data_IF_715534033653
#
_entry.id   IF_715534033653
#
_cell.length_a   1.000
_cell.length_b   1.000
_cell.length_c   1.000
_cell.angle_alpha   90.00
_cell.angle_beta   90.00
_cell.angle_gamma   90.00
#
_symmetry.space_group_name_H-M   'P 1'
#
loop_
_entity.id
_entity.type
_entity.pdbx_description
1 polymer ?
#
# COMPACT_ATOMS: atom_id res chain seq x y z
N UNK A 1 10.48 -26.19 -15.05
CA UNK A 1 11.98 -25.81 -14.93
C UNK A 1 13.03 -25.29 -13.44
N UNK A 2 13.87 -25.45 -13.07
CA UNK A 2 14.30 -25.27 -11.99
C UNK A 2 14.50 -23.70 -11.60
N UNK A 3 14.18 -23.10 -11.47
CA UNK A 3 14.21 -21.37 -11.13
C UNK A 3 15.39 -21.56 -9.83
N UNK A 4 15.95 -20.86 -9.72
CA UNK A 4 17.39 -20.37 -8.46
C UNK A 4 17.16 -19.02 -8.25
N UNK A 5 17.07 -19.25 -7.18
CA UNK A 5 16.57 -17.69 -6.79
C UNK A 5 17.47 -17.28 -5.73
N UNK A 6 18.15 -15.79 -5.73
CA UNK A 6 19.16 -15.41 -4.88
C UNK A 6 19.03 -14.17 -4.45
N UNK A 7 19.44 -13.95 -3.28
CA UNK A 7 18.92 -12.84 -2.81
C UNK A 7 19.79 -11.80 -2.78
N UNK A 8 19.59 -10.98 -3.04
CA UNK A 8 20.44 -9.81 -3.47
C UNK A 8 20.00 -8.54 -2.86
N UNK A 9 19.16 -8.23 -1.77
CA UNK A 9 19.19 -7.23 -0.91
C UNK A 9 20.57 -6.94 -0.22
N UNK A 10 21.34 -7.20 -0.27
CA UNK A 10 22.85 -6.32 0.15
C UNK A 10 23.09 -5.86 -1.12
N UNK A 11 23.15 -5.96 -2.06
CA UNK A 11 23.73 -5.15 -3.72
C UNK A 11 23.24 -4.09 -4.02
N UNK A 12 21.70 -4.18 -4.07
CA UNK A 12 21.13 -3.03 -4.07
C UNK A 12 20.39 -1.93 -2.94
N UNK A 13 20.44 -0.57 -3.01
CA UNK A 13 19.78 0.75 -2.39
C UNK A 13 18.74 0.95 -3.40
N UNK A 14 17.45 1.06 -2.74
CA UNK A 14 16.39 1.36 -3.22
C UNK A 14 16.02 3.02 -2.62
N UNK A 15 16.19 3.96 -3.76
CA UNK A 15 15.37 5.10 -3.96
C UNK A 15 14.45 5.54 -4.67
N UNK A 16 13.62 6.36 -3.51
CA UNK A 16 12.47 7.37 -4.28
C UNK A 16 12.25 8.23 -4.72
N UNK A 17 11.83 8.02 -6.13
CA UNK A 17 11.93 9.86 -6.99
C UNK A 17 10.38 10.34 -7.14
N UNK A 18 9.92 11.29 -6.67
CA UNK A 18 8.79 11.64 -7.20
C UNK A 18 8.85 12.69 -8.60
N UNK A 19 10.19 13.17 -9.18
CA UNK A 19 10.31 13.47 -10.38
C UNK A 19 10.48 12.56 -11.62
N UNK A 20 9.44 12.90 -12.61
CA UNK A 20 9.26 12.09 -13.92
C UNK A 20 10.07 12.22 -15.28
N UNK A 21 11.56 13.13 -14.51
CA UNK A 21 12.22 13.19 -15.37
C UNK A 21 12.90 11.66 -15.75
N UNK A 22 12.98 11.68 -16.75
CA UNK A 22 14.24 10.87 -17.77
C UNK A 22 15.50 10.77 -16.94
N UNK A 23 15.71 10.00 -15.92
CA UNK A 23 16.96 9.43 -15.66
C UNK A 23 17.85 8.53 -16.38
N UNK A 24 19.16 8.22 -16.67
CA UNK A 24 19.75 7.02 -17.44
C UNK A 24 21.09 6.72 -16.48
N UNK A 25 20.32 5.54 -16.07
CA UNK A 25 21.41 4.66 -14.61
C UNK A 25 22.39 4.34 -15.54
N UNK A 26 24.05 4.15 -14.90
CA UNK A 26 24.27 3.56 -15.34
C UNK A 26 24.77 1.85 -15.05
N UNK A 27 24.00 1.42 -13.80
CA UNK A 27 23.92 0.51 -13.73
C UNK A 27 22.68 0.46 -12.77
N UNK A 28 21.69 -0.68 -12.85
CA UNK A 28 20.89 -0.85 -11.98
C UNK A 28 19.55 -0.80 -12.71
N UNK A 29 18.29 -0.62 -12.12
CA UNK A 29 16.99 -0.43 -13.11
C UNK A 29 16.20 0.51 -12.59
N UNK A 30 14.86 1.03 -12.81
CA UNK A 30 13.69 1.79 -12.65
C UNK A 30 12.89 1.17 -12.85
N UNK A 31 12.00 1.00 -11.83
CA UNK A 31 10.48 0.73 -11.86
C UNK A 31 9.62 1.96 -11.82
N UNK A 32 9.08 2.34 -12.99
CA UNK A 32 7.90 3.43 -12.82
C UNK A 32 6.44 2.99 -12.35
N UNK A 33 5.83 3.68 -11.55
CA UNK A 33 4.98 3.87 -10.86
C UNK A 33 3.93 4.72 -11.12
N UNK A 34 2.92 4.81 -11.24
CA UNK A 34 1.46 6.26 -11.32
C UNK A 34 1.91 7.23 -10.62
N UNK A 35 3.11 7.48 -9.97
CA UNK A 35 2.86 8.77 -9.72
C UNK A 35 4.45 9.09 -9.02
N UNK A 36 5.17 8.02 -8.96
CA UNK A 36 6.42 8.32 -8.51
C UNK A 36 7.54 6.98 -9.71
N UNK A 37 8.38 7.13 -8.79
CA UNK A 37 9.91 5.99 -9.67
C UNK A 37 10.26 5.51 -8.56
N UNK A 38 10.80 4.05 -8.47
CA UNK A 38 11.64 3.36 -7.78
C UNK A 38 12.86 3.50 -8.56
N UNK A 39 14.48 3.54 -7.53
CA UNK A 39 15.79 3.51 -8.27
C UNK A 39 16.29 2.51 -7.47
N UNK A 40 16.53 1.62 -8.09
CA UNK A 40 17.15 0.30 -7.38
C UNK A 40 18.91 0.33 -8.25
N UNK A 41 19.87 0.23 -7.41
CA UNK A 41 21.19 1.19 -7.56
C UNK A 41 22.08 0.47 -6.80
N UNK A 42 22.77 -0.48 -7.34
CA UNK A 42 24.02 -0.69 -6.68
C UNK A 42 25.01 0.34 -5.97
N UNK A 43 24.92 1.62 -6.78
CA UNK A 43 25.40 2.48 -5.92
C UNK A 43 24.89 3.72 -5.25
N UNK A 44 25.51 4.10 -3.89
CA UNK A 44 24.56 4.81 -3.07
C UNK A 44 24.70 6.72 -4.04
N UNK A 45 23.62 6.83 -4.02
CA UNK A 45 23.39 8.50 -4.70
C UNK A 45 22.90 9.36 -2.82
N UNK A 46 23.89 10.30 -3.35
CA UNK A 46 22.97 11.38 -2.26
C UNK A 46 21.56 11.77 -2.60
N UNK A 47 20.87 11.69 -1.81
CA UNK A 47 19.52 11.69 -1.32
C UNK A 47 18.82 12.13 -0.25
N UNK A 48 17.79 12.99 -0.37
CA UNK A 48 17.19 13.42 1.23
C UNK A 48 16.54 12.29 1.88
N UNK A 49 16.66 12.26 3.22
CA UNK A 49 16.39 11.31 4.10
C UNK A 49 14.90 11.65 4.43
N UNK A 50 13.94 12.65 3.71
CA UNK A 50 13.03 12.56 4.18
C UNK A 50 12.04 11.85 3.21
N UNK A 51 11.27 10.96 4.09
CA UNK A 51 10.39 9.67 3.52
C UNK A 51 9.36 10.64 3.29
N UNK A 52 8.93 11.37 3.94
CA UNK A 52 7.02 11.85 3.77
C UNK A 52 7.04 12.41 2.65
N UNK A 53 7.40 12.69 1.59
CA UNK A 53 7.03 13.03 0.42
C UNK A 53 6.26 11.62 -0.66
N UNK A 54 6.92 10.75 -0.42
CA UNK A 54 7.24 9.39 -0.71
C UNK A 54 6.14 9.08 0.13
N UNK A 55 5.73 9.39 1.14
CA UNK A 55 4.31 8.63 2.08
C UNK A 55 2.94 9.39 1.38
N UNK A 56 3.33 10.48 1.24
CA UNK A 56 2.18 11.34 0.47
C UNK A 56 1.75 11.15 -0.39
N UNK A 57 3.07 10.77 -1.29
CA UNK A 57 2.65 10.11 -3.05
C UNK A 57 1.92 8.50 -2.61
N UNK A 58 2.03 7.52 -1.71
CA UNK A 58 1.50 6.68 -1.45
C UNK A 58 -0.18 6.88 -1.00
N UNK A 59 -0.18 7.70 0.04
CA UNK A 59 -1.29 7.98 0.39
C UNK A 59 -2.39 8.16 -0.56
N UNK A 60 -2.01 9.17 -1.64
CA UNK A 60 -2.78 10.02 -2.71
C UNK A 60 -2.98 8.31 -3.83
N UNK A 61 -2.34 7.90 -3.92
CA UNK A 61 -2.40 6.68 -4.45
C UNK A 61 -3.40 5.56 -3.93
N UNK A 62 -3.93 5.55 -2.72
CA UNK A 62 -4.32 4.77 -1.76
C UNK A 62 -3.60 3.40 -1.71
N UNK A 63 -1.84 3.69 -1.61
CA UNK A 63 -1.10 2.28 -1.46
C UNK A 63 -1.56 2.15 -0.17
N UNK A 64 -1.41 0.83 0.73
CA UNK A 64 -0.95 0.73 1.89
C UNK A 64 0.13 -0.67 1.51
N UNK A 65 1.24 -1.13 2.32
CA UNK A 65 2.10 -2.01 2.47
C UNK A 65 1.83 -2.93 3.74
N UNK A 66 1.64 -4.22 3.67
CA UNK A 66 1.79 -5.00 4.60
C UNK A 66 3.20 -4.59 5.58
N UNK A 67 2.55 -4.61 6.61
CA UNK A 67 3.44 -3.99 8.61
C UNK A 67 3.04 -5.32 8.93
N UNK A 68 4.37 -5.53 10.03
CA UNK A 68 3.95 -6.46 10.94
C UNK A 68 2.58 -6.52 11.69
N UNK A 69 2.00 -5.60 11.67
CA UNK A 69 0.33 -5.30 12.37
C UNK A 69 -0.56 -5.76 11.43
N UNK A 70 -0.27 -5.41 10.40
CA UNK A 70 -1.52 -5.87 9.16
C UNK A 70 -0.97 -7.36 8.79
N UNK A 71 -0.17 -7.80 8.63
CA UNK A 71 0.74 -9.10 8.35
C UNK A 71 -0.71 -10.61 8.83
N UNK A 72 -1.00 -11.33 7.33
CA UNK A 72 -1.98 -12.00 7.92
C UNK A 72 -3.35 -11.61 7.93
N UNK A 73 -3.82 -10.30 8.17
CA UNK A 73 -4.68 -9.62 9.05
C UNK A 73 -5.88 -9.89 7.74
N UNK A 74 -5.27 -9.43 6.43
CA UNK A 74 -6.18 -8.84 5.16
C UNK A 74 -6.08 -9.62 4.13
N UNK A 75 -7.06 -9.50 3.11
CA UNK A 75 -6.79 -10.03 2.07
C UNK A 75 -6.42 -8.79 0.91
N UNK A 76 -5.30 -9.23 -0.07
CA UNK A 76 -5.20 -8.19 -1.01
C UNK A 76 -5.97 -7.25 -1.20
N UNK A 77 -7.52 -7.84 -1.55
CA UNK A 77 -8.11 -6.94 -2.51
C UNK A 77 -8.79 -5.81 -1.55
N UNK A 78 -8.84 -6.38 0.12
CA UNK A 78 -8.99 -5.12 1.24
C UNK A 78 -8.26 -3.94 1.37
N UNK A 79 -6.62 -4.52 0.55
CA UNK A 79 -5.43 -3.14 0.26
C UNK A 79 -5.88 -2.80 -1.14
N UNK A 80 -6.47 -3.08 -2.19
CA UNK A 80 -6.85 -2.64 -3.07
C UNK A 80 -6.07 -3.14 -4.18
N UNK A 81 -5.44 -3.60 -3.74
CA UNK A 81 -3.90 -4.69 -4.90
C UNK A 81 -4.64 -4.93 -6.30
N UNK A 82 -6.21 -5.85 -6.30
CA UNK A 82 -6.82 -6.04 -7.59
C UNK A 82 -6.90 -4.97 -8.63
N UNK A 83 -6.89 -3.48 -7.97
CA UNK A 83 -6.83 -1.83 -8.81
C UNK A 83 -5.39 -1.45 -9.10
N UNK A 84 -4.45 -2.34 -8.45
CA UNK A 84 -3.08 -1.65 -8.69
C UNK A 84 -1.95 -2.37 -9.35
N UNK A 85 -2.25 -3.09 -9.79
CA UNK A 85 -2.25 -4.42 -10.78
C UNK A 85 -1.07 -5.49 -9.82
N UNK A 86 -1.54 -5.35 -8.78
CA UNK A 86 -0.61 -6.09 -7.16
C UNK A 86 -1.03 -7.05 -7.69
N UNK A 87 -2.65 -7.83 -8.11
CA UNK A 87 -3.00 -9.42 -8.19
C UNK A 87 -2.92 -9.60 -9.82
N UNK A 88 -2.42 -10.81 -10.36
CA UNK A 88 -2.76 -11.14 -11.59
C UNK A 88 -3.85 -12.22 -11.38
N UNK A 89 -5.04 -12.42 -12.00
CA UNK A 89 -6.25 -13.04 -12.08
C UNK A 89 -5.61 -14.35 -13.12
N UNK A 90 -4.75 -13.96 -14.56
CA UNK A 90 -4.29 -14.90 -15.12
C UNK A 90 -3.38 -15.39 -15.05
N UNK A 91 -2.70 -15.44 -13.95
CA UNK A 91 -1.61 -16.44 -13.52
C UNK A 91 -1.82 -17.91 -13.63
N UNK A 92 -0.77 -18.78 -13.63
CA UNK A 92 -1.20 -20.33 -13.25
C UNK A 92 -1.06 -19.94 -11.78
N UNK A 93 -1.50 -21.65 -11.65
CA UNK A 93 -1.76 -21.76 -9.83
C UNK A 93 -0.73 -21.30 -9.04
N UNK A 94 -1.07 -20.99 -8.01
CA UNK A 94 -0.74 -20.29 -6.59
C UNK A 94 -1.24 -21.04 -5.01
N UNK A 95 -0.14 -20.70 -4.53
CA UNK A 95 -1.03 -21.25 -3.14
C UNK A 95 -2.09 -19.88 -2.86
N UNK A 96 -3.06 -19.90 -2.02
CA UNK A 96 -4.31 -18.80 -1.74
C UNK A 96 -5.35 -18.94 -2.74
N UNK A 97 -4.74 -18.82 -4.02
CA UNK A 97 -5.48 -18.53 -5.06
C UNK A 97 -7.30 -19.02 -4.93
N UNK A 98 -7.52 -19.63 -4.53
CA UNK A 98 -9.37 -20.28 -4.59
C UNK A 98 -9.36 -18.95 -3.88
N UNK A 99 -9.03 -18.56 -2.79
CA UNK A 99 -9.77 -17.20 -1.46
C UNK A 99 -9.75 -16.19 -2.48
N UNK A 100 -8.53 -16.15 -3.00
CA UNK A 100 -8.67 -14.14 -4.28
C UNK A 100 -9.75 -14.82 -5.49
N UNK A 101 -9.39 -15.28 -5.94
CA UNK A 101 -10.19 -16.11 -6.85
C UNK A 101 -12.05 -15.65 -6.52
N UNK A 102 -12.44 -16.63 -5.12
CA UNK A 102 -14.06 -16.40 -5.06
C UNK A 102 -14.24 -15.48 -4.26
N UNK A 103 -13.28 -14.67 -3.59
CA UNK A 103 -13.61 -12.86 -3.43
C UNK A 103 -14.11 -12.32 -4.47
N UNK A 104 -13.18 -12.24 -5.46
CA UNK A 104 -13.04 -11.10 -6.93
C UNK A 104 -14.76 -11.74 -7.47
N UNK A 105 -14.61 -13.31 -7.74
CA UNK A 105 -16.05 -13.39 -8.78
C UNK A 105 -17.34 -13.66 -8.38
N UNK A 106 -17.36 -14.26 -6.90
CA UNK A 106 -18.29 -14.64 -6.02
C UNK A 106 -18.27 -14.15 -4.63
N UNK A 107 -17.52 -13.29 -4.25
CA UNK A 107 -17.68 -12.56 -2.73
C UNK A 107 -17.71 -11.39 -3.04
N UNK A 108 -17.97 -10.77 -1.73
CA UNK A 108 -18.67 -9.29 -1.58
C UNK A 108 -17.56 -8.64 -0.26
N UNK A 109 -16.73 -8.09 -0.76
CA UNK A 109 -15.60 -7.60 0.14
C UNK A 109 -16.07 -6.48 1.30
N UNK A 110 -16.44 -7.06 2.51
CA UNK A 110 -16.91 -6.49 3.38
C UNK A 110 -15.79 -5.88 4.19
N UNK A 111 -14.67 -5.26 3.82
CA UNK A 111 -13.47 -4.54 4.52
C UNK A 111 -13.22 -3.84 2.97
N UNK A 112 -12.37 -2.63 2.87
CA UNK A 112 -11.80 -1.88 1.91
C UNK A 112 -10.56 -1.10 2.70
N UNK A 113 -9.88 -0.40 1.93
CA UNK A 113 -8.97 0.52 2.13
C UNK A 113 -10.00 1.92 1.86
N UNK A 114 -9.41 2.69 2.67
CA UNK A 114 -10.47 4.17 3.19
C UNK A 114 -9.02 5.27 3.51
N UNK A 115 -9.12 6.41 2.82
CA UNK A 115 -8.55 8.06 3.17
C UNK A 115 -8.98 8.31 4.57
N UNK A 116 -8.45 8.30 5.51
CA UNK A 116 -8.75 9.31 6.58
C UNK A 116 -7.90 10.69 7.08
N UNK A 117 -8.38 11.66 7.47
CA UNK A 117 -7.80 13.09 7.81
C UNK A 117 -8.10 13.15 9.55
N UNK A 118 -7.26 12.50 10.35
CA UNK A 118 -7.55 13.27 11.76
C UNK A 118 -6.10 14.02 12.34
N UNK A 119 -6.96 15.29 12.80
CA UNK A 119 -6.81 16.11 13.23
C UNK A 119 -4.97 15.75 14.81
N UNK A 120 -4.88 14.57 14.44
CA UNK A 120 -3.90 14.56 15.70
C UNK A 120 -3.25 12.87 14.69
N UNK A 121 -1.35 13.13 15.40
CA UNK A 121 -0.87 11.88 14.69
C UNK A 121 -1.41 10.77 15.19
N UNK A 122 -1.59 9.34 14.08
CA UNK A 122 -2.03 7.96 14.01
C UNK A 122 -1.07 6.80 14.04
N UNK A 123 -0.99 6.20 14.70
CA UNK A 123 -0.05 4.95 14.48
C UNK A 123 -0.64 3.97 13.87
N UNK A 124 0.05 3.03 13.19
CA UNK A 124 0.15 2.06 12.11
C UNK A 124 -0.18 0.66 12.99
N UNK A 125 -2.12 0.14 13.32
CA UNK A 125 -2.46 -0.41 14.13
C UNK A 125 -3.18 0.43 14.97
N UNK A 126 -3.19 1.35 14.91
CA UNK A 126 -4.45 2.03 15.73
C UNK A 126 -5.67 1.78 14.91
N UNK A 127 -6.81 1.77 16.51
CA UNK A 127 -7.91 0.86 15.79
C UNK A 127 -8.99 2.10 15.78
N UNK A 128 -10.43 1.82 14.41
CA UNK A 128 -11.33 2.41 15.14
C UNK A 128 -12.53 1.53 15.13
N UNK A 129 -13.43 1.79 15.47
CA UNK A 129 -14.88 0.85 15.40
C UNK A 129 -15.00 0.05 15.00
N UNK A 130 -14.72 0.23 13.42
CA UNK A 130 -15.29 -0.41 12.18
C UNK A 130 -13.57 -0.98 11.50
N UNK A 131 -12.65 -0.93 11.95
CA UNK A 131 -11.05 -1.36 11.31
C UNK A 131 -9.69 -0.79 12.24
N UNK A 132 -9.02 -0.26 10.93
CA UNK A 132 -7.55 0.32 11.58
C UNK A 132 -6.75 0.69 11.09
N UNK A 133 -6.02 1.28 11.15
CA UNK A 133 -4.54 2.02 10.45
C UNK A 133 -3.86 1.08 9.56
N UNK A 134 -3.50 1.10 8.17
CA UNK A 134 -2.74 0.25 8.07
C UNK A 134 -1.17 1.08 7.25
N UNK A 135 -1.27 2.36 7.07
CA UNK A 135 -0.74 3.07 6.57
C UNK A 135 -0.65 4.34 7.25
N UNK A 136 0.34 5.63 7.33
CA UNK A 136 0.15 6.73 7.37
C UNK A 136 1.50 7.71 6.94
N UNK A 137 1.03 8.93 6.43
CA UNK A 137 1.58 9.96 5.88
C UNK A 137 1.25 11.07 6.46
N UNK A 138 2.05 12.22 6.14
CA UNK A 138 1.75 13.34 6.59
C UNK A 138 0.55 14.19 6.35
N UNK A 139 0.26 14.05 4.96
CA UNK A 139 -1.17 14.48 4.35
C UNK A 139 -2.64 13.46 5.18
N UNK A 140 -2.45 12.37 6.14
CA UNK A 140 -3.20 11.85 6.19
C UNK A 140 -2.93 10.19 6.71
N UNK A 141 -3.86 8.88 6.95
CA UNK A 141 -4.06 7.55 7.23
C UNK A 141 -4.46 7.13 6.21
N UNK A 142 -4.27 6.10 5.83
CA UNK A 142 -4.70 4.61 5.01
C UNK A 142 -5.49 3.67 6.40
N UNK A 143 -6.50 3.11 6.09
CA UNK A 143 -7.21 2.01 7.19
C UNK A 143 -8.01 1.44 6.71
N UNK A 144 -7.79 0.23 6.62
CA UNK A 144 -8.89 -1.22 6.20
C UNK A 144 -10.57 -1.00 7.55
N UNK A 145 -11.31 -0.31 6.29
CA UNK A 145 -12.65 -0.67 7.65
C UNK A 145 -13.47 -1.19 7.15
N UNK A 146 -14.65 -1.47 7.90
CA UNK A 146 -15.74 -2.30 7.56
C UNK A 146 -16.65 -1.47 6.88
N UNK A 147 -16.86 -1.46 5.30
CA UNK A 147 -17.51 -1.06 4.46
C UNK A 147 -18.26 -1.68 3.42
N UNK A 148 -19.41 -2.20 3.25
CA UNK A 148 -19.93 -3.37 2.03
C UNK A 148 -20.37 -1.90 0.64
N UNK A 149 -20.25 -0.87 1.12
CA UNK A 149 -20.86 0.10 -0.23
C UNK A 149 -19.31 1.25 -0.41
N UNK A 150 -19.26 1.80 -1.64
CA UNK A 150 -18.24 2.17 -1.91
C UNK A 150 -18.43 3.93 -1.84
N UNK A 151 -19.16 4.15 -1.13
CA UNK A 151 -19.52 5.84 -0.19
C UNK A 151 -18.83 5.96 0.72
N UNK A 152 -18.34 7.13 1.26
CA UNK A 152 -17.82 7.98 2.69
C UNK A 152 -18.46 7.49 3.77
N UNK A 153 -17.75 7.07 4.68
CA UNK A 153 -18.45 6.97 6.05
C UNK A 153 -17.86 7.49 7.15
N UNK A 154 -18.56 7.90 8.01
CA UNK A 154 -17.97 8.63 9.54
C UNK A 154 -17.31 6.80 10.52
N UNK A 155 -15.99 7.11 11.05
CA UNK A 155 -15.19 6.51 11.31
C UNK A 155 -14.97 7.07 12.97
N UNK A 156 -15.10 5.87 13.94
CA UNK A 156 -14.73 6.67 15.15
C UNK A 156 -13.40 6.46 15.39
N UNK A 157 -12.28 6.54 16.09
CA UNK A 157 -10.94 6.50 16.74
C UNK A 157 -11.63 6.03 18.59
N UNK A 158 -10.54 5.33 19.21
CA UNK A 158 -10.68 4.95 20.67
C UNK A 158 -10.88 6.08 21.55
N UNK A 159 -9.84 6.71 20.98
CA UNK A 159 -10.23 8.76 21.88
C UNK A 159 -11.42 9.30 21.60
N UNK A 160 -11.98 8.51 20.65
CA UNK A 160 -13.25 9.58 20.56
C UNK A 160 -13.80 10.56 19.01
N UNK A 161 -12.10 10.80 18.84
CA UNK A 161 -12.32 11.51 17.66
C UNK A 161 -12.95 10.70 16.08
N UNK A 162 -13.90 11.63 15.72
CA UNK A 162 -14.83 10.84 14.69
C UNK A 162 -13.64 11.72 13.33
N UNK A 163 -13.66 10.81 12.06
CA UNK A 163 -13.23 11.20 11.27
C UNK A 163 -14.27 10.89 9.73
N UNK A 164 -14.17 11.46 8.91
CA UNK A 164 -14.69 11.08 7.44
C UNK A 164 -13.55 9.79 6.89
N UNK A 165 -13.69 8.57 6.67
CA UNK A 165 -13.36 8.23 5.49
C UNK A 165 -13.40 7.97 4.45
N UNK A 166 -12.90 8.22 3.26
CA UNK A 166 -13.61 7.98 2.02
C UNK A 166 -12.74 7.00 1.41
N UNK A 167 -13.80 5.92 0.67
CA UNK A 167 -12.53 4.99 -0.23
C UNK A 167 -11.79 5.29 -1.19
N UNK A 168 -10.64 4.22 -1.35
CA UNK A 168 -10.12 4.52 -2.15
C UNK A 168 -9.94 4.46 -3.34
#
# INVERSE_FOLDING_TARGET
SKAELHDNSDSYVCYGSLDHSTETLSDGFIIELHNRKEIWSPSVFSAETNIGPWQDAEYSAGIAWVSETSQAEYLPQMFNYHNQDGIDFEKGCYLGQEIIARTQYRGELKRRLHRLTSAKARDIGEELDCGSVVATAPSGQLAVLKNTTNQPITAKFKDGECVEAKPC
#
